data_IF_892722228623
#
_entry.id   IF_892722228623
#
_cell.length_a   1.000
_cell.length_b   1.000
_cell.length_c   1.000
_cell.angle_alpha   90.00
_cell.angle_beta   90.00
_cell.angle_gamma   90.00
#
_symmetry.space_group_name_H-M   'P 1'
#
loop_
_entity.id
_entity.type
_entity.pdbx_description
1 polymer ?
#
# COMPACT_ATOMS: atom_id res chain seq x y z
N UNK A 1 -18.03 -15.66 0.14
CA UNK A 1 -17.72 -14.61 1.05
C UNK A 1 -16.61 -13.65 0.95
N UNK A 2 -17.14 -12.01 1.89
CA UNK A 2 -15.89 -10.82 2.33
C UNK A 2 -14.34 -11.18 2.52
N UNK A 3 -13.66 -10.78 1.78
CA UNK A 3 -12.18 -10.93 2.24
C UNK A 3 -11.51 -9.61 2.07
N UNK A 4 -10.73 -9.37 3.45
CA UNK A 4 -9.87 -8.54 3.24
C UNK A 4 -8.42 -8.40 2.98
N UNK A 5 -7.74 -7.96 2.44
CA UNK A 5 -6.37 -8.42 2.07
C UNK A 5 -5.77 -7.14 2.26
N UNK A 6 -5.02 -6.97 3.43
CA UNK A 6 -3.81 -5.89 3.58
C UNK A 6 -2.66 -6.21 3.26
N UNK A 7 -2.09 -5.73 1.79
CA UNK A 7 -0.91 -5.35 1.33
C UNK A 7 0.05 -4.27 2.08
N UNK A 8 1.43 -4.58 2.18
CA UNK A 8 2.47 -3.60 3.03
C UNK A 8 2.76 -2.81 1.81
N UNK A 9 2.64 -1.48 2.52
CA UNK A 9 3.33 -0.62 1.08
C UNK A 9 4.75 -0.91 1.42
N UNK A 10 5.53 -1.47 2.22
CA UNK A 10 7.21 -1.71 2.30
C UNK A 10 7.22 -2.47 0.77
N UNK A 11 6.80 -3.20 0.51
CA UNK A 11 6.49 -4.69 -0.38
C UNK A 11 6.62 -4.28 -1.58
N UNK A 12 5.42 -3.21 -2.13
CA UNK A 12 5.13 -2.64 -3.06
C UNK A 12 6.06 -1.43 -3.52
N UNK A 13 6.12 -0.28 -2.45
CA UNK A 13 6.77 0.54 -2.73
C UNK A 13 7.62 0.76 -1.86
N UNK A 14 8.86 -0.32 -2.13
CA UNK A 14 10.45 0.08 -1.34
C UNK A 14 11.32 1.47 -1.39
N UNK A 15 11.19 1.77 -2.24
CA UNK A 15 11.77 3.53 -2.64
C UNK A 15 10.67 4.44 -3.16
N UNK A 16 11.20 5.49 -3.63
CA UNK A 16 10.73 6.20 -4.50
C UNK A 16 10.81 5.86 -6.01
N UNK A 17 12.02 5.64 -6.18
CA UNK A 17 12.47 5.11 -7.74
C UNK A 17 11.85 4.25 -7.86
N UNK A 18 11.86 3.00 -7.34
CA UNK A 18 11.20 1.70 -7.90
C UNK A 18 9.60 1.48 -8.16
N UNK A 19 9.30 1.45 -9.30
CA UNK A 19 7.65 1.02 -9.76
C UNK A 19 7.47 -0.49 -9.64
N UNK A 20 6.45 -0.34 -8.63
CA UNK A 20 5.75 -1.43 -8.12
C UNK A 20 5.62 -2.27 -9.48
N UNK A 21 5.62 -3.71 -8.78
CA UNK A 21 5.44 -5.07 -10.13
C UNK A 21 3.92 -5.55 -9.62
N UNK A 22 3.05 -4.98 -9.85
CA UNK A 22 1.30 -5.28 -8.91
C UNK A 22 0.58 -6.66 -9.91
N UNK A 23 1.44 -6.89 -11.36
CA UNK A 23 0.76 -8.10 -11.68
C UNK A 23 0.22 -9.29 -10.95
N UNK A 24 1.68 -9.90 -10.23
CA UNK A 24 1.19 -10.98 -9.58
C UNK A 24 0.38 -11.09 -8.37
N UNK A 25 -0.10 -9.78 -7.67
CA UNK A 25 -0.54 -9.62 -7.16
C UNK A 25 -2.35 -9.75 -7.62
N UNK A 26 -2.58 -9.32 -8.43
CA UNK A 26 -3.84 -9.04 -9.23
C UNK A 26 -3.56 -10.63 -9.66
N UNK A 27 -3.29 -11.00 -10.08
CA UNK A 27 -3.66 -12.43 -10.97
C UNK A 27 -4.12 -13.27 -9.45
N UNK A 28 -3.62 -13.42 -8.22
CA UNK A 28 -4.40 -13.91 -7.01
C UNK A 28 -6.00 -13.27 -6.25
N UNK A 29 -5.64 -12.31 -6.93
CA UNK A 29 -7.17 -10.92 -6.65
C UNK A 29 -8.09 -11.86 -7.37
N UNK A 30 -7.82 -11.95 -8.89
CA UNK A 30 -8.80 -12.65 -9.86
C UNK A 30 -9.05 -14.20 -9.20
N UNK A 31 -8.05 -14.91 -8.80
CA UNK A 31 -8.05 -16.25 -8.36
C UNK A 31 -9.15 -15.92 -7.33
N UNK A 32 -8.90 -15.23 -6.37
CA UNK A 32 -9.99 -14.81 -5.04
C UNK A 32 -11.44 -15.19 -5.52
N UNK A 33 -11.48 -14.18 -6.77
CA UNK A 33 -12.75 -13.99 -7.13
C UNK A 33 -13.46 -14.94 -8.12
N UNK A 34 -12.68 -15.37 -8.67
CA UNK A 34 -13.13 -16.90 -9.61
C UNK A 34 -13.79 -17.94 -8.52
N UNK A 35 -12.64 -17.85 -7.34
CA UNK A 35 -13.24 -18.57 -6.38
C UNK A 35 -14.62 -18.75 -5.78
N UNK A 36 -15.65 -17.43 -6.21
CA UNK A 36 -16.94 -16.43 -5.45
C UNK A 36 -16.48 -15.79 -4.29
N UNK A 37 -15.47 -15.58 -4.18
CA UNK A 37 -15.06 -14.84 -3.28
C UNK A 37 -15.26 -12.93 -3.31
N UNK A 38 -15.44 -12.13 -2.34
CA UNK A 38 -15.69 -10.77 -2.68
C UNK A 38 -13.90 -10.30 -2.37
N UNK A 39 -13.27 -10.21 -2.82
CA UNK A 39 -11.97 -9.21 -2.27
C UNK A 39 -12.08 -7.80 -2.39
N UNK A 40 -11.70 -7.28 -1.07
CA UNK A 40 -11.45 -6.06 -0.70
C UNK A 40 -9.77 -5.40 -0.57
N UNK A 41 -9.25 -4.75 -1.30
CA UNK A 41 -7.50 -4.71 -1.04
C UNK A 41 -7.17 -2.94 0.02
N UNK A 42 -6.70 -3.16 0.55
CA UNK A 42 -6.12 -1.93 1.52
C UNK A 42 -4.27 -2.25 1.06
N UNK A 43 -3.81 -1.19 1.05
CA UNK A 43 -2.73 -0.68 0.54
C UNK A 43 -1.91 0.26 1.42
N UNK A 44 -0.98 -0.27 2.10
CA UNK A 44 0.10 0.74 2.54
C UNK A 44 0.61 1.88 1.74
N UNK A 45 1.56 2.86 2.35
CA UNK A 45 1.90 4.06 1.55
C UNK A 45 3.33 3.70 1.46
N UNK A 46 4.38 2.83 2.30
CA UNK A 46 5.32 2.29 1.96
C UNK A 46 6.21 3.39 1.75
N UNK A 47 7.58 3.08 1.51
CA UNK A 47 8.83 4.17 1.77
C UNK A 47 8.07 5.88 0.98
N UNK A 48 7.28 5.93 0.11
CA UNK A 48 7.52 6.82 -0.47
C UNK A 48 6.36 7.85 0.73
N UNK A 49 5.37 7.48 1.46
CA UNK A 49 4.62 7.85 2.64
C UNK A 49 5.55 8.11 3.62
N UNK A 50 7.05 7.30 3.96
CA UNK A 50 7.49 7.55 5.12
C UNK A 50 8.33 9.12 4.93
N UNK A 51 9.32 9.11 3.45
CA UNK A 51 9.86 10.10 3.14
C UNK A 51 8.79 11.36 3.18
N UNK A 52 7.92 11.42 2.33
CA UNK A 52 6.82 12.43 2.78
C UNK A 52 6.76 13.18 4.11
N UNK A 53 6.29 12.23 4.75
CA UNK A 53 5.81 12.44 6.23
C UNK A 53 7.13 13.03 7.05
N UNK A 54 8.21 12.46 6.22
CA UNK A 54 9.71 12.93 7.37
C UNK A 54 9.96 14.54 6.55
N UNK A 55 9.69 14.74 5.37
CA UNK A 55 9.83 15.90 5.06
C UNK A 55 8.93 17.00 5.30
N UNK A 56 7.69 16.55 5.58
CA UNK A 56 7.03 17.70 6.40
C UNK A 56 6.98 17.99 7.65
N UNK A 57 7.07 16.76 8.50
CA UNK A 57 7.96 17.14 10.20
C UNK A 57 9.28 18.10 9.80
N UNK A 58 10.11 17.86 9.04
CA UNK A 58 11.21 18.99 8.85
C UNK A 58 11.16 20.40 8.36
N UNK A 59 10.07 20.61 7.30
CA UNK A 59 9.20 21.41 7.20
C UNK A 59 8.26 22.40 8.25
N UNK A 60 8.14 21.66 9.18
CA UNK A 60 7.58 22.45 10.45
C UNK A 60 5.68 21.84 10.56
N UNK A 61 5.22 20.73 9.57
CA UNK A 61 4.27 20.00 10.19
C UNK A 61 4.17 19.40 11.49
N UNK A 62 2.80 19.44 12.05
CA UNK A 62 2.88 18.84 13.71
C UNK A 62 2.21 17.30 13.64
N UNK A 63 2.71 16.43 14.39
CA UNK A 63 2.75 14.79 14.07
C UNK A 63 0.93 14.71 14.32
N UNK A 64 -0.01 15.26 14.36
CA UNK A 64 -1.24 14.95 13.95
C UNK A 64 -1.34 15.04 12.42
N UNK A 65 -1.10 16.12 12.10
CA UNK A 65 -0.74 16.02 10.11
C UNK A 65 -0.10 14.75 9.73
N UNK A 66 0.74 14.16 10.59
CA UNK A 66 1.71 13.18 10.22
C UNK A 66 1.58 12.05 10.19
N UNK A 67 0.85 11.71 11.41
CA UNK A 67 0.25 9.83 11.70
C UNK A 67 -1.13 9.81 11.23
#
# INVERSE_FOLDING_TARGET
MKVTIKLSGHILFPSLEIQPNIKPYVDVIKEIKALGHSPYVVVGGGAPARYYIRLAREHGADESTCD
#
